data_IF_888967432053
#
_entry.id   IF_888967432053
#
_cell.length_a   1.000
_cell.length_b   1.000
_cell.length_c   1.000
_cell.angle_alpha   90.00
_cell.angle_beta   90.00
_cell.angle_gamma   90.00
#
_symmetry.space_group_name_H-M   'P 1'
#
loop_
_entity.id
_entity.type
_entity.pdbx_description
1 polymer ?
#
# COMPACT_ATOMS: atom_id res chain seq x y z
N UNK A 1 -2.35 -0.09 -10.29
CA UNK A 1 -1.23 0.01 -11.28
C UNK A 1 0.08 -0.48 -11.82
N UNK A 2 0.57 -0.77 -10.30
CA UNK A 2 1.93 -1.70 -9.76
C UNK A 2 1.22 -3.33 -10.18
N UNK A 3 0.68 -3.80 -10.12
CA UNK A 3 -0.09 -5.14 -10.88
C UNK A 3 -0.07 -5.66 -12.04
N UNK A 4 -0.58 -4.47 -12.64
CA UNK A 4 -0.58 -4.32 -14.45
C UNK A 4 0.53 -3.97 -14.62
N UNK A 5 1.41 -2.92 -14.17
CA UNK A 5 2.68 -3.06 -14.63
C UNK A 5 3.47 -3.91 -14.72
N UNK A 6 3.51 -5.01 -13.31
CA UNK A 6 4.51 -6.53 -13.32
C UNK A 6 4.04 -7.07 -14.17
N UNK A 7 2.66 -7.23 -14.65
CA UNK A 7 1.75 -8.42 -15.50
C UNK A 7 2.22 -7.68 -17.19
N UNK A 8 2.48 -6.77 -17.45
CA UNK A 8 2.93 -5.90 -18.85
C UNK A 8 4.42 -6.32 -19.10
N UNK A 9 5.09 -6.13 -18.07
CA UNK A 9 6.77 -6.33 -18.38
C UNK A 9 7.08 -7.63 -17.48
N UNK A 10 6.38 -8.58 -17.60
CA UNK A 10 6.34 -10.17 -16.64
C UNK A 10 7.98 -10.80 -17.26
N UNK A 11 8.62 -10.60 -18.58
CA UNK A 11 9.39 -10.86 -19.02
C UNK A 11 10.93 -10.33 -18.47
N UNK A 12 11.09 -8.78 -17.46
CA UNK A 12 11.88 -8.18 -16.79
C UNK A 12 12.00 -8.70 -15.28
N UNK A 13 10.43 -9.19 -14.80
CA UNK A 13 10.20 -10.09 -14.05
C UNK A 13 10.88 -11.48 -13.83
N UNK A 14 10.63 -12.17 -14.81
CA UNK A 14 11.45 -13.28 -15.08
C UNK A 14 13.02 -13.09 -15.10
N UNK A 15 13.33 -12.02 -16.00
CA UNK A 15 14.77 -12.35 -16.00
C UNK A 15 15.48 -11.69 -14.67
N UNK A 16 15.17 -10.61 -13.94
CA UNK A 16 14.98 -10.36 -12.82
C UNK A 16 15.50 -11.39 -11.80
N UNK A 17 14.17 -12.54 -11.39
CA UNK A 17 14.27 -13.86 -11.01
C UNK A 17 15.12 -14.66 -10.89
N UNK A 18 15.39 -14.93 -12.55
CA UNK A 18 17.08 -15.95 -13.15
C UNK A 18 17.81 -15.07 -12.85
N UNK A 19 18.33 -14.30 -12.78
CA UNK A 19 19.39 -13.24 -12.15
C UNK A 19 20.20 -13.14 -10.81
N UNK A 20 18.33 -13.36 -10.06
CA UNK A 20 18.78 -13.66 -8.44
C UNK A 20 18.99 -15.03 -8.39
N UNK A 21 18.34 -15.65 -9.26
CA UNK A 21 18.26 -17.08 -8.73
C UNK A 21 19.10 -17.88 -9.94
N UNK A 22 20.18 -17.65 -10.09
CA UNK A 22 20.88 -19.00 -11.60
C UNK A 22 20.75 -19.88 -11.17
N UNK A 23 20.54 -20.61 -10.26
CA UNK A 23 20.42 -21.92 -10.02
C UNK A 23 18.83 -22.80 -10.63
N UNK A 24 18.28 -21.96 -10.82
CA UNK A 24 16.69 -21.98 -10.93
C UNK A 24 16.55 -22.85 -12.78
N UNK A 25 15.73 -23.95 -12.78
CA UNK A 25 15.47 -23.38 -13.93
C UNK A 25 14.60 -22.96 -15.09
N UNK A 26 14.08 -22.58 -16.53
CA UNK A 26 13.58 -22.12 -16.87
C UNK A 26 11.94 -22.20 -16.53
N UNK A 27 11.51 -23.30 -16.35
CA UNK A 27 10.16 -23.37 -15.62
C UNK A 27 10.15 -22.79 -14.25
N UNK A 28 10.87 -22.78 -13.14
CA UNK A 28 11.23 -22.95 -11.72
C UNK A 28 11.11 -20.60 -11.75
N UNK A 29 11.90 -20.75 -13.10
CA UNK A 29 11.81 -18.55 -13.60
C UNK A 29 10.19 -18.41 -13.55
N UNK A 30 9.74 -19.32 -14.78
CA UNK A 30 8.36 -19.18 -15.16
C UNK A 30 7.49 -19.14 -13.81
N UNK A 31 7.44 -20.13 -12.87
CA UNK A 31 6.70 -20.32 -11.91
C UNK A 31 6.69 -19.36 -10.91
N UNK A 32 8.09 -19.11 -10.48
CA UNK A 32 8.02 -17.94 -9.42
C UNK A 32 7.78 -16.40 -10.44
N UNK A 33 7.99 -16.01 -11.39
CA UNK A 33 6.90 -14.93 -11.92
C UNK A 33 5.80 -14.75 -12.03
N UNK A 34 5.06 -16.02 -11.95
CA UNK A 34 3.71 -15.89 -11.70
C UNK A 34 3.28 -15.47 -10.33
N UNK A 35 3.98 -16.49 -9.55
CA UNK A 35 3.50 -16.19 -8.15
C UNK A 35 4.58 -14.76 -7.78
N UNK A 36 5.02 -14.52 -7.90
CA UNK A 36 5.73 -12.86 -7.65
C UNK A 36 4.11 -11.74 -8.49
N UNK A 37 3.74 -12.21 -9.56
CA UNK A 37 3.01 -11.03 -10.12
C UNK A 37 1.29 -11.05 -9.49
N UNK A 38 1.31 -12.67 -9.25
CA UNK A 38 0.15 -13.03 -8.02
C UNK A 38 -0.24 -12.42 -6.38
N UNK A 39 0.80 -12.53 -5.93
CA UNK A 39 0.91 -12.33 -4.51
C UNK A 39 1.24 -10.47 -4.94
N UNK A 40 2.05 -9.89 -5.64
CA UNK A 40 1.88 -8.40 -5.77
C UNK A 40 0.47 -7.61 -6.31
N UNK A 41 -0.27 -8.73 -6.69
CA UNK A 41 -1.74 -8.07 -7.44
C UNK A 41 -2.40 -8.75 -6.09
N UNK A 42 -2.32 -9.50 -5.32
CA UNK A 42 -3.51 -9.98 -3.80
C UNK A 42 -3.18 -8.90 -3.04
N UNK A 43 -1.85 -8.26 -3.12
CA UNK A 43 -0.84 -7.70 -1.49
C UNK A 43 -1.94 -5.82 -1.99
N UNK A 44 -1.68 -5.45 -2.86
CA UNK A 44 -2.33 -3.99 -3.60
C UNK A 44 -3.60 -4.22 -3.58
N UNK A 45 -4.47 -5.57 -3.95
CA UNK A 45 -5.50 -5.29 -4.00
C UNK A 45 -6.35 -5.71 -2.33
N UNK A 46 -5.51 -6.04 -1.25
CA UNK A 46 -5.74 -5.95 -0.14
C UNK A 46 -6.04 -4.10 0.94
N UNK A 47 -4.50 -3.82 0.10
CA UNK A 47 -4.32 -2.20 0.82
C UNK A 47 -5.47 -1.26 -0.56
N UNK A 48 -6.06 -1.75 -1.24
CA UNK A 48 -6.71 -1.20 -1.97
C UNK A 48 -8.00 -1.32 -1.24
N UNK A 49 -8.61 -2.45 -0.91
CA UNK A 49 -9.70 -2.27 0.18
C UNK A 49 -9.48 -2.05 1.06
N UNK A 50 -8.66 -1.76 2.10
CA UNK A 50 -8.67 -1.13 2.78
C UNK A 50 -8.59 0.28 3.02
N UNK A 51 -7.96 0.92 1.54
CA UNK A 51 -8.37 2.18 1.54
C UNK A 51 -9.80 2.41 1.46
N UNK A 52 -10.12 1.72 0.63
CA UNK A 52 -11.49 2.35 0.29
C UNK A 52 -12.53 1.92 1.34
N UNK A 53 -12.24 1.32 2.47
CA UNK A 53 -13.21 0.95 3.57
C UNK A 53 -13.05 2.28 5.00
N UNK A 54 -11.11 2.87 4.70
CA UNK A 54 -10.99 3.63 5.31
C UNK A 54 -12.02 4.87 4.81
N UNK A 55 -11.93 4.81 3.49
CA UNK A 55 -12.74 5.98 2.89
C UNK A 55 -14.16 6.54 3.25
N UNK A 56 -14.79 5.05 3.28
CA UNK A 56 -15.92 4.95 3.50
C UNK A 56 -16.47 5.06 5.47
N UNK A 57 -15.34 5.00 6.23
CA UNK A 57 -15.32 4.69 7.56
C UNK A 57 -15.14 6.19 8.25
N UNK A 58 -14.33 7.12 6.94
CA UNK A 58 -13.89 8.49 7.45
C UNK A 58 -14.74 9.66 7.20
N UNK A 59 -15.61 9.05 6.45
CA UNK A 59 -16.85 10.17 6.95
C UNK A 59 -18.20 10.05 7.95
N UNK A 60 -17.52 8.90 8.32
CA UNK A 60 -18.41 8.57 10.23
C UNK A 60 -17.41 9.57 11.55
N UNK A 61 -16.42 9.61 11.09
CA UNK A 61 -15.95 11.06 12.23
C UNK A 61 -15.18 9.87 13.04
N UNK A 62 -15.33 8.81 13.35
CA UNK A 62 -15.01 7.94 14.32
C UNK A 62 -13.30 8.10 14.63
N UNK A 63 -13.24 8.41 16.18
CA UNK A 63 -11.44 8.59 16.26
C UNK A 63 -10.64 6.96 15.96
N UNK A 64 -11.03 6.16 16.32
CA UNK A 64 -10.31 4.82 15.41
C UNK A 64 -10.10 4.59 14.24
N UNK A 65 -11.25 5.01 13.17
CA UNK A 65 -10.53 5.32 12.16
C UNK A 65 -9.29 6.16 11.52
N UNK A 66 -9.33 7.42 12.10
CA UNK A 66 -7.98 8.25 12.11
C UNK A 66 -6.65 7.38 12.53
N UNK A 67 -6.82 6.41 13.30
CA UNK A 67 -5.71 5.99 14.04
C UNK A 67 -5.26 4.51 12.68
N UNK A 68 -6.15 3.71 12.45
CA UNK A 68 -6.43 2.81 11.32
C UNK A 68 -6.08 3.31 9.99
N UNK A 69 -6.20 5.04 9.62
CA UNK A 69 -6.00 5.50 8.34
C UNK A 69 -4.25 5.78 8.40
N UNK A 70 -3.97 6.27 9.42
CA UNK A 70 -2.28 6.68 9.68
C UNK A 70 -1.62 5.48 9.65
N UNK A 71 -2.31 4.13 10.57
CA UNK A 71 -1.15 3.24 10.42
C UNK A 71 -0.88 2.08 8.74
N UNK A 72 -2.52 2.09 8.40
CA UNK A 72 -2.49 2.01 7.07
C UNK A 72 -1.59 2.92 6.00
N UNK A 73 -1.49 3.94 5.96
CA UNK A 73 -0.69 4.77 5.04
C UNK A 73 0.24 4.71 5.35
N UNK A 74 1.28 4.51 6.68
CA UNK A 74 2.63 4.25 6.62
C UNK A 74 3.12 2.81 6.60
N UNK A 75 1.92 1.63 6.78
CA UNK A 75 2.44 0.58 6.43
C UNK A 75 2.72 0.93 4.78
N UNK A 76 1.76 1.69 4.01
CA UNK A 76 1.98 1.54 2.38
C UNK A 76 3.42 2.17 2.44
N UNK A 77 3.44 3.43 3.09
CA UNK A 77 5.13 4.09 2.79
C UNK A 77 6.09 2.51 3.20
N UNK A 78 6.29 2.09 4.06
CA UNK A 78 7.14 0.94 4.35
C UNK A 78 7.11 -0.42 3.15
N UNK A 79 6.04 -0.50 2.62
CA UNK A 79 5.57 -1.36 1.40
C UNK A 79 6.47 -0.86 0.48
N UNK A 80 5.87 0.57 -0.34
CA UNK A 80 6.61 0.99 -1.35
C UNK A 80 8.13 0.71 -1.15
N UNK A 81 8.72 1.41 0.47
CA UNK A 81 9.77 1.14 -0.06
C UNK A 81 10.77 0.26 -0.25
N UNK A 82 10.28 -0.93 0.13
CA UNK A 82 10.24 -2.70 -0.31
C UNK A 82 10.12 -2.83 -1.76
N UNK A 83 9.31 -2.11 -2.25
CA UNK A 83 8.68 -2.13 -4.06
C UNK A 83 10.04 -1.45 -4.60
N UNK A 84 9.84 -0.47 -4.29
CA UNK A 84 11.16 0.42 -4.61
C UNK A 84 12.40 -0.18 -4.40
N UNK A 85 12.79 -1.10 -3.75
CA UNK A 85 14.47 -1.20 -3.71
C UNK A 85 14.68 -3.02 -4.46
N UNK A 86 13.14 -3.40 -4.29
CA UNK A 86 13.09 -4.90 -5.84
C UNK A 86 13.69 -4.47 -7.73
N UNK A 87 12.82 -3.67 -7.52
CA UNK A 87 13.21 -3.34 -9.25
C UNK A 87 13.24 -1.80 -9.82
N UNK A 88 13.93 -1.76 -10.65
CA UNK A 88 14.08 -0.15 -11.20
C UNK A 88 13.00 0.47 -11.96
N UNK A 89 12.32 -1.05 -11.94
CA UNK A 89 10.71 -0.05 -12.85
C UNK A 89 9.65 0.38 -11.89
N UNK A 90 10.04 0.28 -10.37
CA UNK A 90 8.89 0.62 -9.71
C UNK A 90 9.36 2.16 -9.20
N UNK A 91 10.89 2.81 -9.23
CA UNK A 91 11.43 3.95 -9.35
C UNK A 91 10.87 4.99 -9.60
N UNK A 92 9.57 5.14 -10.61
CA UNK A 92 9.04 6.07 -11.11
C UNK A 92 7.72 6.46 -10.39
N UNK A 93 7.11 5.27 -10.39
CA UNK A 93 5.67 5.21 -9.81
C UNK A 93 5.73 5.03 -8.17
N UNK A 94 6.62 4.66 -7.54
CA UNK A 94 6.54 4.63 -6.07
C UNK A 94 7.06 6.22 -5.32
N UNK A 95 7.64 6.87 -6.16
CA UNK A 95 7.67 8.46 -5.48
C UNK A 95 6.50 8.98 -5.29
N UNK A 96 5.70 8.94 -6.59
CA UNK A 96 4.46 9.67 -6.42
C UNK A 96 3.57 9.37 -5.52
N UNK A 97 3.55 7.63 -5.08
CA UNK A 97 2.26 6.85 -4.20
C UNK A 97 2.88 7.55 -3.03
N UNK A 98 4.12 7.56 -3.05
CA UNK A 98 4.72 7.88 -1.43
C UNK A 98 4.34 9.29 -1.08
N UNK A 99 4.59 10.56 -2.03
CA UNK A 99 4.47 11.88 -1.97
C UNK A 99 2.92 11.94 -1.23
N UNK A 100 1.87 11.16 -2.37
CA UNK A 100 0.50 11.04 -1.50
C UNK A 100 0.06 10.60 -0.60
N UNK A 101 0.54 9.80 -0.23
CA UNK A 101 0.57 9.11 1.40
C UNK A 101 1.30 9.73 2.09
N UNK A 102 2.03 10.48 2.03
CA UNK A 102 2.19 11.66 3.22
C UNK A 102 1.73 12.95 3.17
N UNK A 103 1.11 13.29 2.17
CA UNK A 103 0.30 14.52 1.91
C UNK A 103 -1.27 13.92 3.11
N UNK A 104 -1.67 12.62 3.03
CA UNK A 104 -3.03 12.43 3.78
C UNK A 104 -2.41 12.24 5.01
N UNK A 105 -1.46 11.52 5.41
CA UNK A 105 -0.93 11.47 6.74
C UNK A 105 -0.69 13.29 7.06
N UNK A 106 -0.29 14.17 6.72
CA UNK A 106 -0.60 15.44 6.89
C UNK A 106 -1.77 16.08 7.14
N UNK A 107 -2.31 15.70 5.94
CA UNK A 107 -3.94 16.37 6.08
C UNK A 107 -4.53 15.69 7.77
N UNK A 108 -4.50 14.43 8.05
CA UNK A 108 -4.91 13.85 9.21
C UNK A 108 -4.55 14.12 10.19
N UNK A 109 -3.48 15.17 10.88
CA UNK A 109 -1.99 15.15 11.89
C UNK A 109 -2.13 16.26 11.95
N UNK A 110 -1.92 17.33 11.13
CA UNK A 110 -1.71 19.02 11.10
C UNK A 110 -3.03 19.73 11.35
N UNK A 111 -4.37 19.99 10.56
CA UNK A 111 -5.03 20.58 10.93
C UNK A 111 -6.08 20.18 12.08
N UNK A 112 -6.30 21.79 12.34
CA UNK A 112 -7.55 21.65 13.90
C UNK A 112 -8.56 21.11 13.12
N UNK A 113 -9.10 21.39 12.28
CA UNK A 113 -10.37 21.08 11.89
C UNK A 113 -10.96 19.51 11.80
N UNK A 114 -9.58 19.01 11.44
CA UNK A 114 -9.33 17.34 10.79
C UNK A 114 -9.52 16.61 12.50
N UNK A 115 -8.58 16.89 13.16
CA UNK A 115 -8.45 16.50 14.71
C UNK A 115 -9.82 16.71 15.71
N UNK A 116 -11.05 18.08 15.94
CA UNK A 116 -12.33 18.40 16.34
C UNK A 116 -12.80 17.45 15.43
N UNK A 117 -13.21 17.12 13.98
CA UNK A 117 -13.84 16.07 13.40
C UNK A 117 -14.08 14.70 14.17
N UNK A 118 -12.94 14.12 14.34
CA UNK A 118 -12.59 12.82 15.10
C UNK A 118 -12.40 12.66 16.90
N UNK A 119 -12.32 14.00 17.27
CA UNK A 119 -12.50 14.60 18.93
C UNK A 119 -14.55 14.25 19.02
N UNK A 120 -14.97 15.10 18.61
CA UNK A 120 -16.25 15.47 18.81
C UNK A 120 -16.70 14.09 19.05
N UNK A 121 -17.07 12.81 18.07
CA UNK A 121 -17.80 12.14 18.01
C UNK A 121 -17.15 10.36 19.11
N UNK A 122 -16.55 10.76 19.45
CA UNK A 122 -16.50 9.40 20.84
C UNK A 122 -16.97 9.54 21.53
N UNK A 123 -17.90 8.68 21.54
CA UNK A 123 -18.92 8.66 22.77
C UNK A 123 -18.61 8.40 24.11
N UNK A 124 -19.19 9.05 24.78
CA UNK A 124 -19.54 9.17 26.15
C UNK A 124 -19.54 8.16 26.80
N UNK A 125 -19.43 6.61 26.70
CA UNK A 125 -19.02 5.16 27.20
C UNK A 125 -18.34 5.26 28.36
N UNK A 126 -18.14 5.58 29.12
CA UNK A 126 -17.88 5.61 30.29
C UNK A 126 -18.47 6.10 31.59
N UNK A 127 -19.16 6.08 31.99
CA UNK A 127 -20.12 5.91 32.87
C UNK A 127 -21.45 4.74 33.35
N UNK A 128 -22.04 3.85 33.58
CA UNK A 128 -22.51 2.79 34.19
C UNK A 128 -21.47 2.62 35.44
#
# INVERSE_FOLDING_TARGET
MVPIVMWADKDEVRDQIASQHPDFGADEVRKSADIAVVSGAVFHGILLVLCLVLVAKLATGRPWTRRLTVVSQLLSVVFSAFSWSSSPMFHVVIPVVGAVQLAIVALLLVPREARDFFEQRAPSDASV
#
